data_IF_289494905063
#
_entry.id   IF_289494905063
#
_cell.length_a   1.000
_cell.length_b   1.000
_cell.length_c   1.000
_cell.angle_alpha   90.00
_cell.angle_beta   90.00
_cell.angle_gamma   90.00
#
_symmetry.space_group_name_H-M   'P 1'
#
loop_
_entity.id
_entity.type
_entity.pdbx_description
1 polymer ?
#
# COMPACT_ATOMS: atom_id res chain seq x y z
N UNK A 1 19.80 -2.06 9.87
CA UNK A 1 18.94 -1.70 8.47
C UNK A 1 17.68 -2.43 8.32
N UNK A 2 17.42 -3.87 8.86
CA UNK A 2 16.25 -4.88 9.36
C UNK A 2 15.33 -3.99 9.54
N UNK A 3 15.30 -3.43 11.29
CA UNK A 3 14.39 -3.29 11.71
C UNK A 3 13.60 -1.88 11.22
N UNK A 4 14.19 -0.64 10.41
CA UNK A 4 13.59 0.46 9.83
C UNK A 4 13.49 -0.33 8.77
N UNK A 5 13.24 -1.45 8.01
CA UNK A 5 12.73 -1.52 7.38
C UNK A 5 11.06 -3.03 7.36
N UNK A 6 11.43 -3.40 8.39
CA UNK A 6 10.56 -4.11 8.76
C UNK A 6 9.39 -3.41 9.87
N UNK A 7 9.77 -2.03 10.43
CA UNK A 7 8.98 -1.00 10.85
C UNK A 7 7.86 -0.57 9.63
N UNK A 8 8.30 0.18 8.47
CA UNK A 8 8.02 0.31 7.49
C UNK A 8 7.06 -0.60 7.21
N UNK A 9 7.31 -1.91 6.63
CA UNK A 9 6.75 -2.66 6.21
C UNK A 9 5.37 -3.02 7.44
N UNK A 10 5.71 -2.69 8.18
CA UNK A 10 3.93 -3.14 9.59
C UNK A 10 3.48 -2.01 9.11
N UNK A 11 4.17 -0.72 9.19
CA UNK A 11 3.24 0.60 8.73
C UNK A 11 2.73 0.95 8.11
N UNK A 12 3.21 0.34 6.58
CA UNK A 12 2.13 0.19 5.23
C UNK A 12 1.06 -0.64 5.50
N UNK A 13 1.11 -1.97 5.82
CA UNK A 13 0.15 -3.14 6.12
C UNK A 13 -1.14 -2.55 7.44
N UNK A 14 -0.68 -1.81 8.20
CA UNK A 14 -1.35 -1.15 9.32
C UNK A 14 -2.45 -0.14 8.28
N UNK A 15 -1.97 0.17 7.60
CA UNK A 15 -2.29 1.73 6.19
C UNK A 15 -3.14 1.25 5.49
N UNK A 16 -3.28 -0.37 5.07
CA UNK A 16 -3.55 -0.62 3.58
C UNK A 16 -4.62 -1.38 4.68
N UNK A 17 -4.66 -1.91 6.07
CA UNK A 17 -5.63 -2.67 6.73
C UNK A 17 -7.02 -1.29 6.73
N UNK A 18 -6.61 -0.63 7.43
CA UNK A 18 -7.29 0.98 7.76
C UNK A 18 -8.10 1.19 6.41
N UNK A 19 -7.47 1.62 5.47
CA UNK A 19 -8.43 1.52 4.30
C UNK A 19 -9.18 0.84 3.30
N UNK A 20 -8.57 -0.30 3.67
CA UNK A 20 -9.60 -1.74 3.47
C UNK A 20 -10.93 -1.56 4.37
N UNK A 21 -10.88 -1.52 5.64
CA UNK A 21 -12.31 -0.78 5.99
C UNK A 21 -13.35 0.13 5.94
N UNK A 22 -12.42 1.49 5.40
CA UNK A 22 -12.78 2.82 5.11
C UNK A 22 -13.43 2.21 3.66
N UNK A 23 -13.08 1.34 2.77
CA UNK A 23 -13.33 0.97 1.16
C UNK A 23 -14.69 0.28 2.18
N UNK A 24 -14.66 -0.29 2.84
CA UNK A 24 -16.09 -1.00 2.76
C UNK A 24 -17.02 -0.63 3.42
N UNK A 25 -17.20 0.32 3.77
CA UNK A 25 -18.00 1.32 4.45
C UNK A 25 -17.96 3.16 3.32
N UNK A 26 -17.44 2.97 2.48
CA UNK A 26 -17.56 3.91 1.43
C UNK A 26 -19.00 4.05 0.98
N UNK A 27 -19.68 5.73 0.61
CA UNK A 27 -20.67 6.02 0.36
C UNK A 27 -20.84 6.48 -0.79
N UNK A 28 -20.05 6.86 -1.53
CA UNK A 28 -19.51 7.40 -2.81
C UNK A 28 -18.62 6.54 -3.39
N UNK A 29 -18.55 6.78 -5.18
CA UNK A 29 -17.45 6.12 -5.61
C UNK A 29 -16.01 7.00 -5.09
N UNK A 30 -16.22 8.49 -5.75
CA UNK A 30 -15.41 9.19 -4.80
C UNK A 30 -14.35 8.86 -3.63
N UNK A 31 -15.19 8.70 -2.36
CA UNK A 31 -14.55 7.77 -1.13
C UNK A 31 -13.99 6.24 -1.64
N UNK A 32 -14.86 5.39 -2.63
CA UNK A 32 -14.18 4.18 -2.97
C UNK A 32 -12.39 4.53 -3.86
N UNK A 33 -12.26 5.44 -4.81
CA UNK A 33 -11.45 6.17 -5.67
C UNK A 33 -10.97 6.48 -5.02
N UNK A 34 -10.56 7.27 -4.16
CA UNK A 34 -9.74 8.06 -2.86
C UNK A 34 -8.93 6.98 -2.33
N UNK A 35 -9.82 5.88 -1.70
CA UNK A 35 -9.21 4.70 -0.56
C UNK A 35 -8.49 3.80 -1.26
N UNK A 36 -9.10 3.44 -2.78
CA UNK A 36 -8.34 2.59 -3.44
C UNK A 36 -6.89 3.27 -4.44
N UNK A 37 -7.03 4.11 -4.42
CA UNK A 37 -5.35 5.05 -4.92
C UNK A 37 -4.42 4.93 -3.51
N UNK A 38 -4.86 4.94 -2.49
CA UNK A 38 -4.26 5.05 -0.98
C UNK A 38 -3.65 3.65 -1.04
N UNK A 39 -4.44 2.57 -1.10
CA UNK A 39 -4.25 1.05 -0.93
C UNK A 39 -3.07 0.75 -1.73
N UNK A 40 -3.39 1.58 -3.02
CA UNK A 40 -2.36 0.61 -4.59
C UNK A 40 -0.92 1.47 -3.96
N UNK A 41 -1.20 2.63 -3.70
CA UNK A 41 0.37 3.36 -3.21
C UNK A 41 1.12 2.57 -1.95
N UNK A 42 0.47 2.20 -0.74
CA UNK A 42 1.06 1.50 -0.19
C UNK A 42 1.46 -0.33 -0.62
N UNK A 43 0.75 -0.61 -1.19
CA UNK A 43 0.88 -1.69 -1.96
C UNK A 43 2.05 -1.89 -2.39
N UNK A 44 2.08 -0.65 -3.48
CA UNK A 44 3.39 -0.33 -4.37
C UNK A 44 4.80 -0.47 -3.34
N UNK A 45 4.74 0.56 -2.33
CA UNK A 45 5.43 0.82 -1.27
C UNK A 45 6.16 -0.56 -0.39
N UNK A 46 5.23 -1.37 -0.02
CA UNK A 46 5.41 -2.84 0.17
C UNK A 46 6.00 -3.66 -0.68
N UNK A 47 5.98 -3.95 -2.04
CA UNK A 47 6.63 -4.40 -2.96
C UNK A 47 7.93 -4.15 -3.18
N UNK A 48 8.13 -2.98 -3.33
CA UNK A 48 9.51 -2.27 -3.10
C UNK A 48 10.53 -2.49 -2.12
N UNK A 49 9.72 -2.30 -1.05
CA UNK A 49 10.61 -2.66 1.02
C UNK A 49 10.73 -3.98 0.24
N UNK A 50 10.03 -5.61 -0.24
CA UNK A 50 9.74 -6.55 0.12
C UNK A 50 10.48 -6.88 -1.12
N UNK A 51 11.44 -6.27 -1.98
CA UNK A 51 12.43 -6.46 -2.74
C UNK A 51 11.80 -6.79 -4.39
N UNK A 52 10.46 -6.27 -4.14
CA UNK A 52 10.04 -6.71 -5.67
C UNK A 52 9.27 -5.16 -6.20
N UNK A 53 10.89 -4.88 -7.00
CA UNK A 53 11.04 -4.11 -8.11
C UNK A 53 10.45 -5.30 -9.16
N UNK A 54 9.58 -5.45 -9.69
CA UNK A 54 10.23 -5.73 -11.28
C UNK A 54 10.98 -4.86 -11.64
N UNK A 55 12.18 -5.24 -12.19
CA UNK A 55 13.35 -5.11 -12.46
C UNK A 55 12.88 -3.96 -13.81
N UNK A 56 13.38 -2.94 -13.29
CA UNK A 56 13.26 -1.94 -15.03
C UNK A 56 14.10 -2.21 -15.78
N UNK A 57 15.11 -3.29 -16.08
CA UNK A 57 16.03 -4.06 -16.75
C UNK A 57 14.93 -4.39 -18.27
N UNK A 58 14.17 -3.98 -18.88
CA UNK A 58 13.39 -3.85 -19.66
C UNK A 58 13.21 -2.75 -20.78
N UNK A 59 13.96 -2.97 -21.75
CA UNK A 59 14.14 -1.61 -22.82
C UNK A 59 14.54 -0.57 -22.98
#
# INVERSE_FOLDING_TARGET
MSDVRNLLISGSEKVIGHYRLLLAGARSESERELYRARIEREQRLLDALRGGLPDRSAA
#
